data_IF_280106590465
#
_entry.id   IF_280106590465
#
_cell.length_a   1.000
_cell.length_b   1.000
_cell.length_c   1.000
_cell.angle_alpha   90.00
_cell.angle_beta   90.00
_cell.angle_gamma   90.00
#
_symmetry.space_group_name_H-M   'P 1'
#
loop_
_entity.id
_entity.type
_entity.pdbx_description
1 polymer ?
#
# COMPACT_ATOMS: atom_id res chain seq x y z
N UNK A 1 3.65 9.59 33.54
CA UNK A 1 3.91 9.29 31.93
C UNK A 1 2.44 9.33 31.45
N UNK A 2 2.69 9.87 30.33
CA UNK A 2 1.13 9.93 29.65
C UNK A 2 1.88 8.24 28.12
N UNK A 3 1.01 7.54 28.36
CA UNK A 3 0.95 6.09 27.39
C UNK A 3 0.09 6.91 25.86
N UNK A 4 0.92 7.10 24.95
CA UNK A 4 0.42 7.62 23.51
C UNK A 4 0.12 6.16 22.97
N UNK A 5 -0.88 6.04 23.03
CA UNK A 5 -1.51 4.44 22.33
C UNK A 5 -0.58 4.86 20.63
N UNK A 6 -0.21 3.72 20.15
CA UNK A 6 -0.01 3.81 18.45
C UNK A 6 -1.47 3.12 17.77
N UNK A 7 -1.90 3.71 16.45
CA UNK A 7 -2.59 3.36 15.51
C UNK A 7 -3.22 1.77 16.24
N UNK A 8 -2.22 1.13 16.63
CA UNK A 8 -1.82 -0.32 16.26
C UNK A 8 -2.94 -0.80 18.14
N UNK A 9 -2.19 0.29 18.88
CA UNK A 9 -3.06 -0.07 20.14
C UNK A 9 -4.57 0.33 20.52
N UNK A 10 -4.29 1.65 19.55
CA UNK A 10 -5.74 1.87 19.18
C UNK A 10 -7.03 0.91 19.07
N UNK A 11 -6.20 0.33 17.89
CA UNK A 11 -7.20 -0.56 17.11
C UNK A 11 -7.56 -1.99 18.26
N UNK A 12 -7.00 -2.32 19.27
CA UNK A 12 -6.80 -3.17 19.94
C UNK A 12 -7.48 -2.71 20.99
N UNK A 13 -8.12 -1.62 21.88
CA UNK A 13 -8.44 -1.04 22.42
C UNK A 13 -9.84 -0.89 22.31
N UNK A 14 -10.16 -0.38 20.79
CA UNK A 14 -11.96 -0.44 20.36
C UNK A 14 -12.87 -1.41 20.54
N UNK A 15 -12.49 -2.87 21.53
CA UNK A 15 -12.69 -3.97 22.16
C UNK A 15 -13.74 -3.23 23.19
N UNK A 16 -13.69 -2.67 24.41
CA UNK A 16 -14.02 -2.40 25.34
C UNK A 16 -14.27 -0.99 25.48
N UNK A 17 -15.37 -0.14 25.51
CA UNK A 17 -15.84 1.18 26.19
C UNK A 17 -16.93 1.73 25.56
N UNK A 18 -18.52 1.43 25.33
CA UNK A 18 -19.41 2.24 24.98
C UNK A 18 -19.36 3.13 26.03
N UNK A 19 -18.55 4.33 25.72
CA UNK A 19 -18.78 5.80 26.56
C UNK A 19 -19.78 7.08 25.30
N UNK A 20 -21.04 7.14 25.27
CA UNK A 20 -22.15 8.12 24.33
C UNK A 20 -21.72 9.38 24.90
N UNK A 21 -20.81 9.71 23.93
CA UNK A 21 -20.89 11.21 23.46
C UNK A 21 -21.43 11.85 22.52
N UNK A 22 -22.09 12.54 23.08
CA UNK A 22 -22.98 13.36 22.19
C UNK A 22 -22.20 14.26 20.99
N UNK A 23 -22.87 13.58 20.09
CA UNK A 23 -22.37 14.09 18.55
C UNK A 23 -23.01 15.44 18.39
N UNK A 24 -22.41 16.37 18.14
CA UNK A 24 -22.03 17.70 17.32
C UNK A 24 -22.74 17.40 16.50
N UNK A 25 -23.16 17.94 15.28
CA UNK A 25 -23.49 17.41 13.81
C UNK A 25 -22.28 18.53 13.50
N UNK A 26 -21.66 18.06 12.65
CA UNK A 26 -20.26 19.06 12.23
C UNK A 26 -20.64 19.83 11.16
N UNK A 27 -20.81 21.15 11.59
CA UNK A 27 -20.80 21.89 10.54
C UNK A 27 -19.51 21.92 10.04
N UNK A 28 -19.28 22.12 8.42
CA UNK A 28 -18.13 22.21 7.85
C UNK A 28 -17.54 23.26 7.81
N UNK A 29 -16.94 23.72 8.79
CA UNK A 29 -16.08 24.77 8.61
C UNK A 29 -15.04 24.28 7.40
N UNK A 30 -15.38 25.27 6.60
CA UNK A 30 -14.72 24.99 5.07
C UNK A 30 -13.41 25.59 4.93
N UNK A 31 -12.43 25.02 6.05
CA UNK A 31 -10.96 24.84 5.86
C UNK A 31 -10.70 23.99 4.22
N UNK A 32 -9.92 24.57 3.61
CA UNK A 32 -9.74 24.04 2.03
C UNK A 32 -8.83 23.25 2.47
N UNK A 33 -9.05 21.84 2.05
CA UNK A 33 -7.96 20.50 2.22
C UNK A 33 -6.64 21.10 1.51
N UNK A 34 -6.12 21.85 1.87
CA UNK A 34 -4.56 22.24 1.15
C UNK A 34 -3.59 21.28 1.51
N UNK A 35 -2.82 20.83 0.07
CA UNK A 35 -2.20 19.72 0.46
C UNK A 35 -0.77 20.37 1.55
N UNK A 36 -0.52 19.56 2.53
CA UNK A 36 0.33 19.64 3.47
C UNK A 36 1.87 20.15 3.29
N UNK A 37 2.86 20.62 3.37
CA UNK A 37 4.01 21.22 3.18
C UNK A 37 4.96 20.09 3.42
N UNK A 38 5.32 19.58 2.80
CA UNK A 38 6.39 18.93 2.46
C UNK A 38 7.66 19.24 2.66
N UNK A 39 8.85 18.29 3.27
CA UNK A 39 10.31 18.94 3.01
C UNK A 39 10.30 18.97 1.36
N UNK A 40 10.87 19.57 0.66
CA UNK A 40 11.99 20.31 -0.62
C UNK A 40 12.80 18.74 -0.55
N UNK A 41 13.36 18.00 -1.26
CA UNK A 41 14.04 16.88 -1.25
C UNK A 41 13.56 15.83 -2.58
N UNK A 42 14.84 15.27 -3.02
CA UNK A 42 14.55 14.32 -3.85
C UNK A 42 13.66 12.93 -3.87
N UNK A 43 14.25 12.50 -2.19
CA UNK A 43 13.67 11.57 -1.62
C UNK A 43 13.17 12.03 -0.01
N UNK A 44 12.09 11.32 0.18
CA UNK A 44 11.51 11.47 1.13
C UNK A 44 10.94 10.07 1.91
N UNK A 45 11.31 10.46 3.39
CA UNK A 45 11.00 9.12 4.21
C UNK A 45 9.26 9.57 5.12
N UNK A 46 8.14 8.91 4.60
CA UNK A 46 7.05 9.06 5.21
C UNK A 46 7.36 7.63 6.98
N UNK A 47 7.00 8.55 7.83
CA UNK A 47 6.81 7.57 9.33
C UNK A 47 5.61 6.64 9.14
N UNK A 48 5.63 5.12 9.80
CA UNK A 48 4.60 4.34 9.67
C UNK A 48 4.09 4.40 11.03
N UNK A 49 4.91 4.60 12.25
CA UNK A 49 4.18 4.66 13.51
C UNK A 49 5.48 5.14 14.59
N UNK A 50 5.26 5.51 15.36
CA UNK A 50 5.80 6.31 16.63
C UNK A 50 7.49 6.11 16.69
N UNK A 51 8.66 6.49 16.01
CA UNK A 51 9.88 6.06 15.75
C UNK A 51 10.99 6.90 16.46
N UNK A 52 12.27 6.67 17.01
CA UNK A 52 13.00 7.67 17.62
C UNK A 52 14.46 7.48 16.24
N UNK A 53 14.61 8.57 16.33
CA UNK A 53 16.08 9.26 15.57
C UNK A 53 17.63 9.37 15.99
N UNK A 54 18.11 8.31 15.95
CA UNK A 54 19.63 7.99 16.53
C UNK A 54 20.69 8.17 16.41
N UNK A 55 21.79 8.84 17.28
CA UNK A 55 22.86 9.59 16.73
C UNK A 55 23.71 8.96 15.51
N UNK A 56 23.67 7.52 16.03
CA UNK A 56 24.36 6.78 14.07
C UNK A 56 22.92 5.18 14.02
N UNK A 57 23.45 4.43 13.31
CA UNK A 57 22.35 3.02 12.90
C UNK A 57 22.90 1.95 13.76
N UNK A 58 22.44 2.50 14.81
CA UNK A 58 21.99 1.13 15.84
C UNK A 58 20.91 1.97 16.67
N UNK A 59 19.82 0.53 17.38
CA UNK A 59 19.45 0.55 18.46
C UNK A 59 19.92 0.78 19.74
N UNK A 60 21.00 0.62 19.68
CA UNK A 60 21.60 1.19 20.84
C UNK A 60 22.21 2.52 21.59
N UNK A 61 22.34 3.18 19.79
CA UNK A 61 22.75 4.54 20.40
C UNK A 61 21.60 5.23 20.96
N UNK A 62 22.04 6.26 21.42
CA UNK A 62 20.91 7.36 22.09
C UNK A 62 20.13 7.74 20.61
N UNK A 63 19.09 7.97 21.45
CA UNK A 63 17.47 8.52 20.80
C UNK A 63 18.17 10.23 20.63
N UNK A 64 17.67 11.05 19.43
CA UNK A 64 17.96 12.58 19.74
C UNK A 64 16.90 13.45 19.68
N UNK A 65 16.01 12.57 19.00
CA UNK A 65 14.91 13.18 18.35
C UNK A 65 13.46 11.80 18.06
N UNK A 66 11.88 12.12 18.64
CA UNK A 66 10.94 11.43 17.86
C UNK A 66 9.96 11.80 17.34
N UNK A 67 9.81 10.68 16.21
CA UNK A 67 9.14 11.51 15.07
C UNK A 67 7.46 10.64 15.77
N UNK A 68 6.55 10.67 15.20
CA UNK A 68 4.96 10.42 14.90
C UNK A 68 4.75 10.00 13.62
N UNK A 69 3.32 9.06 13.76
CA UNK A 69 3.07 8.94 12.07
C UNK A 69 2.73 9.46 11.45
N UNK A 70 2.92 9.32 10.22
CA UNK A 70 2.93 10.41 8.70
C UNK A 70 4.46 12.06 8.75
N UNK A 71 4.62 11.68 9.96
CA UNK A 71 5.69 13.00 10.05
C UNK A 71 6.46 12.32 8.49
N UNK A 72 6.97 13.42 7.85
CA UNK A 72 7.73 13.18 6.78
C UNK A 72 9.17 13.92 7.03
N UNK A 73 10.06 13.02 6.33
CA UNK A 73 11.67 13.08 6.41
C UNK A 73 12.38 13.15 5.30
N UNK A 74 13.05 14.33 5.42
CA UNK A 74 14.47 13.94 4.28
C UNK A 74 14.84 12.80 4.08
N UNK A 75 14.98 12.01 3.33
CA UNK A 75 15.99 10.84 2.86
C UNK A 75 16.76 10.99 2.32
N UNK A 76 18.05 11.07 2.85
CA UNK A 76 19.38 11.75 2.31
C UNK A 76 20.20 10.81 1.82
N UNK A 77 20.79 8.96 2.70
CA UNK A 77 21.27 8.23 2.31
C UNK A 77 20.61 6.66 3.11
N UNK A 78 20.89 5.65 1.95
CA UNK A 78 20.67 4.38 2.93
C UNK A 78 21.98 3.53 3.79
N UNK A 79 21.94 3.60 4.75
CA UNK A 79 23.08 2.98 5.30
C UNK A 79 22.92 1.49 6.03
N UNK A 80 23.77 0.40 6.21
CA UNK A 80 23.94 -0.43 6.81
C UNK A 80 24.47 -0.61 8.23
N UNK A 81 23.93 -1.10 9.34
CA UNK A 81 24.53 -0.49 10.54
C UNK A 81 26.25 -0.95 10.51
N UNK A 82 26.85 0.10 11.03
CA UNK A 82 27.87 -0.50 11.62
C UNK A 82 28.25 -1.06 12.79
N UNK A 83 29.17 -1.98 12.56
CA UNK A 83 29.60 -2.77 14.01
C UNK A 83 29.26 -4.50 14.12
N UNK A 84 29.31 -4.98 14.91
CA UNK A 84 28.46 -6.13 15.15
C UNK A 84 27.10 -5.83 14.80
N UNK A 85 26.70 -6.96 13.07
CA UNK A 85 25.31 -6.83 13.01
C UNK A 85 24.32 -7.62 14.30
N UNK A 86 23.36 -6.95 14.83
CA UNK A 86 22.07 -7.64 15.15
C UNK A 86 21.78 -8.60 14.79
N UNK A 87 22.40 -9.85 15.12
CA UNK A 87 21.75 -11.18 14.33
C UNK A 87 20.56 -11.14 14.97
N UNK A 88 19.64 -10.64 16.01
CA UNK A 88 18.27 -10.72 15.81
C UNK A 88 17.48 -9.76 15.01
N UNK A 89 18.15 -9.37 14.03
CA UNK A 89 17.53 -8.00 12.98
C UNK A 89 17.79 -8.44 11.77
N UNK A 90 17.06 -9.07 11.08
CA UNK A 90 17.29 -9.35 9.59
C UNK A 90 17.48 -8.25 8.64
N UNK A 91 16.55 -7.52 8.82
CA UNK A 91 17.01 -5.73 8.25
C UNK A 91 17.47 -4.72 8.19
N UNK A 92 19.11 -4.76 8.38
CA UNK A 92 20.14 -4.01 8.73
C UNK A 92 20.24 -2.38 8.70
N UNK A 93 19.12 -1.89 7.70
CA UNK A 93 18.69 -0.75 6.86
C UNK A 93 18.77 0.56 7.63
N UNK A 94 19.23 1.53 7.32
CA UNK A 94 19.17 2.47 8.65
C UNK A 94 18.98 3.88 7.24
N UNK A 95 18.16 4.85 7.26
CA UNK A 95 17.80 6.01 7.12
C UNK A 95 18.79 6.91 6.97
N UNK A 96 19.81 7.77 6.88
CA UNK A 96 20.37 9.08 6.95
C UNK A 96 19.38 10.55 6.74
N UNK A 97 19.25 10.99 7.77
CA UNK A 97 18.40 11.99 7.82
C UNK A 97 19.02 13.45 8.18
N UNK A 98 18.51 15.07 8.06
CA UNK A 98 19.41 15.87 8.39
C UNK A 98 19.64 15.77 10.24
N UNK A 99 18.96 15.06 10.79
CA UNK A 99 18.76 15.07 12.66
C UNK A 99 19.26 13.78 12.94
N UNK A 100 19.65 13.04 12.24
CA UNK A 100 20.36 11.49 12.52
C UNK A 100 19.97 10.63 11.62
N UNK A 101 19.51 9.16 12.74
CA UNK A 101 19.27 7.69 11.48
C UNK A 101 18.09 7.41 12.14
N UNK A 102 17.58 7.14 10.85
CA UNK A 102 16.04 5.89 11.20
C UNK A 102 16.11 4.49 10.95
N UNK A 103 15.81 3.91 11.56
CA UNK A 103 15.42 2.26 11.20
C UNK A 103 14.38 2.30 9.54
N UNK A 104 15.06 2.15 8.53
CA UNK A 104 14.31 2.08 7.22
C UNK A 104 13.27 1.34 6.94
N UNK A 105 13.11 0.47 7.77
CA UNK A 105 11.76 -0.54 7.88
C UNK A 105 10.42 0.19 8.22
N UNK A 106 10.65 1.33 9.28
CA UNK A 106 9.91 2.16 9.35
C UNK A 106 9.63 3.51 8.77
N UNK A 107 10.03 3.17 7.65
CA UNK A 107 9.53 4.37 6.86
C UNK A 107 9.59 4.12 5.43
N UNK A 108 8.56 4.59 5.19
CA UNK A 108 7.56 4.92 3.11
C UNK A 108 8.88 5.39 2.39
N UNK A 109 9.39 4.90 1.65
CA UNK A 109 10.48 5.82 0.69
C UNK A 109 8.97 6.55 -0.19
N UNK A 110 9.10 7.93 -0.14
CA UNK A 110 8.10 8.28 -0.41
C UNK A 110 8.76 9.64 -1.47
N UNK A 111 8.03 10.11 -2.49
CA UNK A 111 8.50 11.73 -3.21
C UNK A 111 7.11 12.57 -3.20
N UNK A 112 7.43 13.85 -3.26
CA UNK A 112 6.81 14.70 -3.64
C UNK A 112 6.86 15.64 -4.94
N UNK A 113 5.82 15.09 -5.35
CA UNK A 113 5.76 15.91 -6.86
C UNK A 113 4.17 15.79 -7.12
N UNK A 114 3.87 17.30 -6.71
CA UNK A 114 2.40 17.76 -6.96
C UNK A 114 2.42 17.36 -8.81
N UNK A 115 0.98 18.01 -8.82
CA UNK A 115 0.82 18.08 -10.25
C UNK A 115 -0.16 19.36 -10.77
N UNK A 116 -0.33 19.32 -12.04
CA UNK A 116 -0.96 20.36 -12.39
C UNK A 116 -2.26 19.57 -12.76
N UNK A 117 -3.66 20.02 -12.00
CA UNK A 117 -4.71 19.35 -12.38
C UNK A 117 -5.66 19.54 -13.29
N UNK A 118 -6.11 18.37 -13.86
CA UNK A 118 -7.07 18.33 -15.00
C UNK A 118 -8.43 19.30 -14.21
N UNK A 119 -9.32 19.54 -15.24
CA UNK A 119 -10.49 20.35 -14.52
C UNK A 119 -11.78 19.96 -15.30
N UNK A 120 -11.60 19.05 -16.05
CA UNK A 120 -12.90 18.28 -16.34
C UNK A 120 -11.99 16.50 -16.74
N UNK A 121 -13.68 15.79 -16.25
CA UNK A 121 -13.15 14.37 -16.91
C UNK A 121 -12.90 14.16 -18.82
N UNK A 122 -12.01 13.36 -18.80
CA UNK A 122 -12.19 13.06 -19.96
C UNK A 122 -13.24 12.51 -21.05
N UNK A 123 -13.14 13.40 -21.92
CA UNK A 123 -14.54 13.49 -23.36
C UNK A 123 -15.33 12.09 -23.09
N UNK A 124 -16.50 11.62 -22.71
CA UNK A 124 -17.00 10.37 -23.05
C UNK A 124 -16.38 9.43 -21.99
N UNK A 125 -15.52 9.65 -21.24
CA UNK A 125 -15.05 8.81 -19.67
C UNK A 125 -16.25 9.08 -18.74
N UNK A 126 -16.10 7.90 -18.08
CA UNK A 126 -17.21 8.01 -16.78
C UNK A 126 -16.01 8.52 -15.12
N UNK A 127 -14.59 8.39 -15.84
CA UNK A 127 -13.62 8.79 -14.62
C UNK A 127 -12.34 8.28 -15.58
N UNK A 128 -11.39 8.70 -14.64
CA UNK A 128 -9.68 7.77 -14.70
C UNK A 128 -9.06 7.44 -13.43
N UNK A 129 -8.35 6.69 -13.49
CA UNK A 129 -7.33 6.28 -13.17
C UNK A 129 -5.91 7.75 -12.13
N UNK A 130 -5.76 7.40 -11.25
CA UNK A 130 -4.54 8.37 -10.96
C UNK A 130 -3.92 7.92 -9.83
N UNK A 131 -2.71 8.40 -9.63
CA UNK A 131 -1.91 7.62 -8.66
C UNK A 131 -1.62 8.74 -7.63
N UNK A 132 -1.46 8.84 -6.43
CA UNK A 132 -1.08 9.59 -5.54
C UNK A 132 0.40 9.72 -5.35
N UNK A 133 0.78 11.05 -6.05
CA UNK A 133 2.36 11.17 -6.20
C UNK A 133 2.86 12.21 -4.85
N UNK A 134 2.47 12.52 -3.93
CA UNK A 134 2.97 13.31 -2.97
C UNK A 134 2.98 12.36 -1.80
N UNK A 135 3.38 12.57 -0.66
CA UNK A 135 3.33 11.68 0.71
C UNK A 135 2.67 11.22 1.61
N UNK A 136 1.53 11.94 1.58
CA UNK A 136 -0.11 11.67 1.71
C UNK A 136 -0.63 12.76 1.03
N UNK A 137 -2.09 12.78 1.17
CA UNK A 137 -3.33 13.68 1.02
C UNK A 137 -4.47 13.30 1.70
N UNK A 138 -4.74 14.90 2.27
CA UNK A 138 -5.75 14.55 3.39
C UNK A 138 -7.29 14.34 2.77
N UNK A 139 -8.10 13.13 2.82
CA UNK A 139 -9.36 13.31 2.27
C UNK A 139 -10.69 13.51 3.28
N UNK A 140 -11.44 14.17 2.52
CA UNK A 140 -12.72 14.12 3.06
C UNK A 140 -13.96 13.66 2.63
N UNK A 141 -14.56 12.82 3.40
CA UNK A 141 -15.67 12.08 3.36
C UNK A 141 -16.83 12.77 2.65
N UNK A 142 -17.45 12.31 1.72
CA UNK A 142 -18.91 12.26 1.15
C UNK A 142 -19.95 11.56 1.77
N UNK A 143 -20.42 12.17 2.78
CA UNK A 143 -21.77 11.35 3.07
C UNK A 143 -21.26 10.80 4.42
N UNK A 144 -21.82 9.63 5.22
CA UNK A 144 -21.71 8.65 5.96
C UNK A 144 -20.71 7.55 5.67
N UNK A 145 -19.72 7.44 6.20
CA UNK A 145 -18.69 6.69 6.38
C UNK A 145 -19.60 4.81 5.77
N UNK A 146 -18.86 4.12 5.15
CA UNK A 146 -19.84 2.86 5.05
C UNK A 146 -18.59 2.07 5.41
N UNK A 147 -17.21 1.81 4.95
CA UNK A 147 -16.22 1.24 5.37
C UNK A 147 -15.85 1.16 7.36
N UNK A 148 -15.62 0.09 7.55
CA UNK A 148 -15.64 -0.26 9.23
C UNK A 148 -14.24 0.78 9.64
N UNK A 149 -12.77 0.53 8.60
CA UNK A 149 -11.86 1.64 8.64
C UNK A 149 -12.10 3.10 9.20
N UNK A 150 -12.73 3.92 7.85
CA UNK A 150 -13.06 5.27 8.16
C UNK A 150 -14.09 5.83 9.23
N UNK A 151 -14.72 4.71 9.98
CA UNK A 151 -15.46 4.83 11.04
C UNK A 151 -14.78 4.88 11.87
N UNK A 152 -13.81 4.29 11.86
CA UNK A 152 -12.58 4.06 13.35
C UNK A 152 -11.93 5.18 13.27
N UNK A 153 -11.48 5.54 11.79
CA UNK A 153 -10.61 6.97 12.27
C UNK A 153 -11.22 8.01 12.29
N UNK A 154 -12.62 8.25 11.90
CA UNK A 154 -13.80 9.24 12.06
C UNK A 154 -13.73 9.55 13.69
N UNK A 155 -14.33 8.38 13.98
CA UNK A 155 -14.35 8.22 16.18
C UNK A 155 -13.41 8.75 16.64
N UNK A 156 -12.30 8.50 16.15
CA UNK A 156 -11.24 8.27 16.62
C UNK A 156 -10.37 9.72 16.85
N UNK A 157 -10.75 10.46 15.51
CA UNK A 157 -10.51 12.02 15.46
C UNK A 157 -9.34 12.10 15.07
N UNK A 158 -9.09 10.73 13.65
CA UNK A 158 -7.80 10.87 13.02
C UNK A 158 -7.99 11.03 11.54
N UNK A 159 -7.66 11.71 10.70
CA UNK A 159 -7.71 12.26 9.44
C UNK A 159 -8.05 10.93 8.36
N UNK A 160 -8.70 11.05 7.52
CA UNK A 160 -8.80 9.82 6.70
C UNK A 160 -7.99 10.44 5.69
N UNK A 161 -6.95 9.50 5.23
CA UNK A 161 -5.59 9.84 4.73
C UNK A 161 -5.55 8.23 2.84
N UNK A 162 -5.10 9.39 1.98
CA UNK A 162 -4.06 8.47 0.97
C UNK A 162 -2.77 8.93 0.81
N UNK A 163 -2.36 7.57 0.65
CA UNK A 163 -0.90 7.87 0.69
C UNK A 163 -0.10 7.25 -0.40
N UNK A 164 1.27 7.83 -0.63
CA UNK A 164 2.09 8.01 -1.84
C UNK A 164 1.80 6.73 -2.27
N UNK A 165 1.92 6.09 -3.86
CA UNK A 165 1.59 5.26 -4.49
C UNK A 165 0.28 4.58 -4.59
N UNK A 166 -0.82 4.91 -3.79
CA UNK A 166 -1.63 4.30 -3.71
C UNK A 166 -2.81 4.65 -5.34
N UNK A 167 -3.09 4.26 -6.10
CA UNK A 167 -4.13 3.90 -7.13
C UNK A 167 -5.37 4.47 -6.89
N UNK A 168 -6.74 5.40 -7.20
CA UNK A 168 -8.07 5.36 -6.96
C UNK A 168 -7.97 5.84 -8.55
N UNK A 169 -9.89 5.49 -8.73
CA UNK A 169 -10.51 6.00 -9.71
C UNK A 169 -11.08 7.02 -9.11
N UNK A 170 -10.98 7.92 -9.90
CA UNK A 170 -11.90 9.73 -9.98
C UNK A 170 -12.94 9.22 -10.50
N UNK A 171 -13.71 9.76 -10.21
CA UNK A 171 -15.52 9.90 -10.96
C UNK A 171 -15.83 11.18 -11.39
N UNK A 172 -15.33 12.39 -10.23
CA UNK A 172 -15.81 13.64 -9.79
C UNK A 172 -14.43 14.82 -10.06
N UNK A 173 -14.47 16.23 -10.26
CA UNK A 173 -13.92 17.23 -10.32
C UNK A 173 -14.72 18.08 -9.43
N UNK A 174 -14.41 18.89 -8.69
CA UNK A 174 -14.92 20.21 -8.06
C UNK A 174 -13.76 21.49 -8.31
N UNK A 175 -14.71 22.43 -7.92
CA UNK A 175 -13.62 23.49 -7.35
C UNK A 175 -14.12 24.30 -6.27
N UNK A 176 -12.84 24.43 -5.44
CA UNK A 176 -13.83 25.37 -4.21
C UNK A 176 -12.71 26.43 -4.02
N UNK A 177 -12.73 27.58 -3.62
CA UNK A 177 -11.61 28.90 -3.51
C UNK A 177 -10.56 28.62 -4.41
N UNK A 178 -10.76 28.31 -5.32
CA UNK A 178 -9.61 28.54 -6.33
C UNK A 178 -8.54 26.88 -6.57
N UNK A 179 -9.21 26.11 -5.48
CA UNK A 179 -8.45 24.98 -5.70
C UNK A 179 -9.30 23.49 -6.24
N UNK A 180 -8.97 22.31 -7.12
CA UNK A 180 -9.45 22.34 -7.97
C UNK A 180 -9.58 20.60 -7.20
N UNK A 181 -10.41 19.96 -6.31
CA UNK A 181 -10.72 18.87 -6.04
C UNK A 181 -10.86 17.21 -6.71
N UNK A 182 -10.54 16.13 -6.57
CA UNK A 182 -10.61 15.12 -7.10
C UNK A 182 -11.94 14.38 -6.20
N UNK A 183 -12.95 13.26 -6.85
CA UNK A 183 -13.42 12.38 -6.28
C UNK A 183 -13.33 11.03 -6.46
N UNK A 184 -12.22 10.42 -5.10
CA UNK A 184 -12.29 9.09 -4.87
C UNK A 184 -13.66 8.22 -4.77
N UNK A 185 -13.92 7.43 -5.62
CA UNK A 185 -14.57 6.55 -5.63
C UNK A 185 -14.28 5.14 -5.72
N UNK A 186 -14.73 4.84 -4.86
CA UNK A 186 -14.04 2.52 -4.45
C UNK A 186 -14.68 2.14 -5.04
N UNK A 187 -16.16 2.23 -5.94
CA UNK A 187 -16.66 1.41 -6.75
C UNK A 187 -16.57 1.64 -7.97
N UNK A 188 -15.66 2.88 -8.55
CA UNK A 188 -15.56 3.16 -9.76
C UNK A 188 -14.64 2.49 -10.28
N UNK A 189 -13.87 2.56 -11.85
CA UNK A 189 -13.10 1.76 -12.92
C UNK A 189 -13.12 0.93 -12.57
N UNK A 190 -14.33 0.21 -12.62
CA UNK A 190 -13.75 -1.91 -12.89
C UNK A 190 -15.85 -1.88 -13.61
N UNK A 191 -15.63 -2.99 -14.29
CA UNK A 191 -16.63 -3.59 -15.03
C UNK A 191 -17.68 -3.92 -14.16
N UNK A 192 -19.35 -3.88 -14.38
CA UNK A 192 -20.19 -4.03 -13.69
C UNK A 192 -20.31 -4.96 -13.21
N UNK A 193 -20.48 -5.60 -11.56
CA UNK A 193 -20.78 -6.64 -10.94
C UNK A 193 -19.12 -6.82 -10.17
N UNK A 194 -18.16 -6.76 -10.69
CA UNK A 194 -16.84 -6.85 -9.85
C UNK A 194 -16.62 -5.45 -8.81
N UNK A 195 -16.68 -5.56 -7.95
CA UNK A 195 -16.56 -4.98 -6.20
C UNK A 195 -15.33 -4.71 -5.58
N UNK A 196 -14.44 -5.95 -5.60
CA UNK A 196 -13.55 -5.75 -5.08
C UNK A 196 -13.18 -5.56 -3.84
N UNK A 197 -14.37 -6.00 -2.70
CA UNK A 197 -14.62 -5.57 -1.41
C UNK A 197 -14.81 -4.46 -1.31
N UNK A 198 -14.77 -3.26 -1.91
CA UNK A 198 -15.47 -2.13 -1.50
C UNK A 198 -16.13 -1.95 -0.75
N UNK A 199 -16.60 -0.65 0.01
CA UNK A 199 -18.10 -0.54 0.84
C UNK A 199 -18.39 0.67 -0.06
N UNK A 200 -17.86 1.19 -0.85
CA UNK A 200 -18.43 2.12 -1.75
C UNK A 200 -18.42 3.50 -0.98
N UNK A 201 -17.53 4.09 -0.37
CA UNK A 201 -17.36 5.17 0.05
C UNK A 201 -16.37 6.60 -0.83
N UNK A 202 -16.95 7.52 -1.01
CA UNK A 202 -16.83 9.00 -1.69
C UNK A 202 -15.78 9.71 -0.61
N UNK A 203 -14.85 9.79 -1.46
CA UNK A 203 -13.53 10.97 -0.97
C UNK A 203 -13.29 11.90 -1.72
N UNK A 204 -12.87 13.09 -1.52
CA UNK A 204 -12.81 14.66 -1.92
C UNK A 204 -11.24 14.77 -1.21
N UNK A 205 -10.35 14.50 -2.31
CA UNK A 205 -8.63 15.24 -2.35
C UNK A 205 -8.46 16.44 -2.91
N UNK A 206 -7.27 17.34 -2.29
CA UNK A 206 -6.75 18.13 -3.21
C UNK A 206 -6.18 17.16 -4.53
N UNK A 207 -6.80 17.76 -5.62
CA UNK A 207 -6.19 17.54 -6.97
C UNK A 207 -4.77 17.12 -7.72
N UNK A 208 -4.07 17.98 -6.75
CA UNK A 208 -2.48 18.51 -7.47
C UNK A 208 -1.74 17.27 -6.65
N UNK A 209 -2.42 16.44 -5.91
CA UNK A 209 -2.02 15.51 -5.34
C UNK A 209 -1.65 13.74 -6.09
N UNK A 210 -2.43 13.94 -6.73
CA UNK A 210 -3.16 12.95 -7.73
C UNK A 210 -2.37 12.69 -9.19
N UNK A 211 -1.36 12.05 -9.89
CA UNK A 211 -1.15 11.81 -11.44
C UNK A 211 -1.71 11.19 -11.99
N UNK A 212 -2.67 11.68 -13.11
CA UNK A 212 -3.24 10.93 -13.93
C UNK A 212 -2.91 9.56 -14.34
N UNK A 213 -3.36 8.49 -14.68
CA UNK A 213 -2.57 7.31 -15.38
C UNK A 213 -2.56 7.33 -16.75
N UNK A 214 -1.90 6.61 -17.64
CA UNK A 214 -1.65 6.71 -19.25
C UNK A 214 -1.87 5.57 -19.65
N UNK A 215 -1.85 4.92 -20.91
CA UNK A 215 -1.90 3.09 -21.06
C UNK A 215 -0.37 3.18 -21.25
N UNK A 216 0.53 3.89 -21.04
CA UNK A 216 2.17 3.51 -20.54
C UNK A 216 2.27 2.84 -19.38
N UNK A 217 1.29 3.18 -17.89
CA UNK A 217 0.88 2.60 -16.98
C UNK A 217 0.84 1.20 -17.11
N UNK A 218 0.20 0.72 -17.46
CA UNK A 218 -0.81 -0.81 -17.49
C UNK A 218 -0.13 -1.76 -18.82
N UNK A 219 0.64 -0.76 -19.81
CA UNK A 219 1.35 -0.81 -21.48
C UNK A 219 1.88 -2.81 -20.74
N UNK A 220 1.96 -3.73 -21.41
CA UNK A 220 2.42 -4.86 -21.08
C UNK A 220 3.98 -4.73 -21.15
N UNK A 221 5.17 -5.56 -20.15
CA UNK A 221 6.02 -5.98 -20.59
C UNK A 221 6.19 -6.80 -21.26
N UNK A 222 7.21 -7.27 -22.06
CA UNK A 222 7.45 -8.76 -22.76
C UNK A 222 6.11 -8.79 -23.40
N UNK A 223 5.65 -8.28 -23.98
CA UNK A 223 4.44 -8.98 -24.85
C UNK A 223 4.60 -9.68 -26.07
N UNK A 224 5.63 -9.46 -26.61
CA UNK A 224 6.04 -10.80 -27.59
C UNK A 224 6.26 -12.06 -26.93
N UNK A 225 7.04 -12.36 -25.71
CA UNK A 225 6.97 -13.58 -24.92
C UNK A 225 5.52 -13.82 -24.86
N UNK A 226 5.99 -15.68 -25.27
CA UNK A 226 4.87 -16.72 -24.72
C UNK A 226 4.43 -16.95 -23.46
N UNK A 227 3.00 -16.57 -23.05
CA UNK A 227 2.66 -16.75 -22.10
C UNK A 227 3.28 -17.46 -20.83
N UNK A 228 2.89 -18.65 -21.81
CA UNK A 228 3.54 -20.63 -21.18
C UNK A 228 4.38 -20.31 -20.21
N UNK A 229 5.49 -19.46 -20.98
CA UNK A 229 6.72 -19.44 -21.24
C UNK A 229 7.24 -18.68 -19.26
N UNK A 230 6.18 -17.32 -18.77
CA UNK A 230 6.21 -16.71 -18.00
C UNK A 230 5.96 -17.57 -16.44
N UNK A 231 6.99 -17.12 -15.66
CA UNK A 231 6.80 -17.94 -14.51
C UNK A 231 6.99 -17.17 -13.44
N UNK A 232 6.58 -16.66 -12.31
CA UNK A 232 6.88 -16.32 -10.93
C UNK A 232 7.26 -17.13 -9.56
N UNK A 233 8.62 -16.86 -8.98
CA UNK A 233 8.88 -17.94 -8.08
C UNK A 233 8.70 -16.96 -6.67
N UNK A 234 8.12 -17.42 -5.46
CA UNK A 234 7.94 -17.20 -4.34
C UNK A 234 8.73 -17.62 -3.49
N UNK A 235 9.65 -17.09 -2.82
CA UNK A 235 10.48 -17.83 -1.52
C UNK A 235 10.15 -17.00 -0.14
N UNK A 236 8.97 -17.99 0.70
CA UNK A 236 8.75 -17.53 1.37
C UNK A 236 9.35 -18.21 3.24
N UNK A 237 10.62 -18.59 2.76
CA UNK A 237 11.76 -18.99 3.75
C UNK A 237 11.50 -17.14 4.64
N UNK A 238 11.31 -17.65 5.96
CA UNK A 238 10.92 -16.72 6.73
C UNK A 238 11.63 -15.85 7.28
N UNK A 239 13.25 -15.99 7.29
CA UNK A 239 14.27 -14.20 6.99
C UNK A 239 14.88 -14.36 5.77
N UNK A 240 14.45 -14.83 4.80
CA UNK A 240 14.55 -14.85 3.53
C UNK A 240 13.40 -14.38 2.10
N UNK A 241 12.97 -13.48 2.18
CA UNK A 241 11.47 -13.45 1.51
C UNK A 241 11.94 -12.51 0.17
N UNK A 242 11.72 -13.38 -1.15
CA UNK A 242 12.19 -13.01 -2.55
C UNK A 242 11.03 -13.60 -3.13
N UNK A 243 10.91 -12.63 -4.71
CA UNK A 243 10.43 -13.06 -5.81
C UNK A 243 10.74 -12.61 -7.02
N UNK A 244 11.29 -13.72 -7.87
CA UNK A 244 11.83 -13.83 -9.49
C UNK A 244 10.78 -14.03 -10.22
N UNK A 245 10.80 -13.04 -11.30
CA UNK A 245 10.20 -13.69 -12.31
C UNK A 245 10.99 -14.34 -13.76
N UNK A 246 10.50 -15.27 -14.46
CA UNK A 246 11.56 -15.88 -15.21
C UNK A 246 10.85 -15.97 -16.95
N UNK A 247 11.35 -15.45 -17.93
CA UNK A 247 11.12 -16.32 -19.28
C UNK A 247 11.48 -17.13 -19.63
N UNK A 248 11.11 -18.50 -19.37
CA UNK A 248 11.36 -19.86 -19.51
C UNK A 248 12.63 -20.08 -18.84
N UNK A 249 14.01 -19.74 -18.83
CA UNK A 249 15.25 -20.12 -17.83
C UNK A 249 15.63 -18.95 -17.18
N UNK A 250 15.40 -17.82 -17.90
CA UNK A 250 15.65 -16.58 -17.71
C UNK A 250 15.37 -15.95 -16.82
N UNK A 251 16.34 -15.29 -15.40
CA UNK A 251 15.64 -14.42 -14.31
C UNK A 251 15.48 -13.08 -15.19
N UNK A 252 14.14 -12.21 -15.33
CA UNK A 252 14.15 -11.02 -15.83
C UNK A 252 13.89 -9.96 -15.05
N UNK A 253 13.36 -10.19 -13.68
CA UNK A 253 13.26 -9.32 -13.20
C UNK A 253 13.06 -10.45 -10.77
N UNK A 254 13.76 -9.50 -10.09
CA UNK A 254 14.31 -9.58 -8.84
C UNK A 254 13.57 -8.87 -8.14
N UNK A 255 12.52 -9.27 -6.63
CA UNK A 255 12.60 -8.36 -5.59
C UNK A 255 12.58 -8.70 -4.41
N UNK A 256 12.89 -8.39 -3.35
CA UNK A 256 12.41 -8.55 -2.03
C UNK A 256 10.82 -8.00 -1.58
N UNK A 257 10.11 -9.58 -1.06
CA UNK A 257 8.77 -9.69 -1.03
C UNK A 257 8.60 -9.67 0.85
N UNK A 258 6.99 -9.57 1.45
CA UNK A 258 6.82 -10.27 2.15
C UNK A 258 5.53 -11.00 2.13
N UNK A 259 5.71 -11.99 2.60
CA UNK A 259 4.96 -13.09 2.71
C UNK A 259 4.01 -13.41 3.45
N UNK A 260 2.94 -14.28 4.01
CA UNK A 260 2.54 -14.11 5.05
C UNK A 260 3.32 -14.67 6.41
N UNK A 261 2.14 -14.11 7.94
CA UNK A 261 3.17 -14.61 9.16
C UNK A 261 3.51 -15.14 9.33
N UNK A 262 4.14 -16.02 10.34
CA UNK A 262 4.52 -17.50 11.20
C UNK A 262 3.88 -17.28 12.53
N UNK A 263 3.56 -16.09 12.41
CA UNK A 263 3.37 -15.65 13.77
C UNK A 263 2.10 -14.85 14.18
N UNK A 264 1.47 -15.10 15.08
CA UNK A 264 0.08 -14.02 15.42
C UNK A 264 0.97 -12.73 16.23
N UNK A 265 0.02 -11.62 16.34
CA UNK A 265 0.45 -10.42 16.75
C UNK A 265 0.81 -10.74 18.87
N UNK A 266 0.41 -11.63 19.24
CA UNK A 266 0.32 -12.45 20.43
C UNK A 266 2.09 -12.90 20.64
N UNK A 267 2.58 -13.66 19.04
CA UNK A 267 3.93 -14.45 19.13
C UNK A 267 3.06 -16.16 19.31
N UNK A 268 2.55 -16.19 18.93
CA UNK A 268 1.64 -17.85 18.81
C UNK A 268 1.73 -18.25 17.41
N UNK A 269 2.42 -19.53 17.26
CA UNK A 269 2.07 -19.78 15.94
C UNK A 269 1.22 -19.88 15.01
N UNK A 270 1.08 -19.61 13.66
CA UNK A 270 0.01 -19.17 13.19
C UNK A 270 0.04 -20.12 11.29
N UNK A 271 -0.92 -21.00 11.04
CA UNK A 271 -1.29 -21.30 9.91
C UNK A 271 -2.30 -20.95 8.64
N UNK A 272 -2.99 -20.06 9.31
CA UNK A 272 -3.73 -19.25 8.35
C UNK A 272 -3.49 -18.01 7.94
N UNK A 273 -2.36 -17.20 8.12
CA UNK A 273 -1.92 -16.51 7.65
C UNK A 273 -0.81 -16.35 6.36
N UNK A 274 -0.27 -17.50 6.58
CA UNK A 274 0.23 -18.25 5.75
C UNK A 274 0.37 -18.32 3.92
N UNK A 275 1.14 -17.66 3.11
CA UNK A 275 1.26 -17.76 1.78
C UNK A 275 1.04 -19.49 1.39
N UNK A 276 0.23 -19.90 0.56
CA UNK A 276 -0.04 -21.62 0.64
C UNK A 276 1.41 -21.69 -0.58
N UNK A 277 1.83 -22.72 0.27
CA UNK A 277 2.77 -23.67 -0.92
C UNK A 277 2.65 -24.11 -2.03
N UNK A 278 3.10 -24.26 -3.17
CA UNK A 278 2.62 -25.19 -4.47
C UNK A 278 2.30 -24.23 -5.49
N UNK A 279 1.97 -24.69 -6.42
CA UNK A 279 2.04 -24.49 -7.82
C UNK A 279 0.50 -23.62 -7.90
N UNK A 280 0.39 -22.90 -8.41
CA UNK A 280 -0.75 -21.75 -8.53
C UNK A 280 -0.77 -20.77 -10.03
N UNK A 281 -1.62 -20.12 -10.19
CA UNK A 281 -2.04 -19.58 -11.50
C UNK A 281 -2.47 -17.82 -11.83
N UNK A 282 -2.27 -17.15 -11.89
CA UNK A 282 -3.02 -15.61 -11.79
C UNK A 282 -3.81 -16.00 -12.61
N UNK A 283 -5.23 -15.43 -11.92
CA UNK A 283 -6.20 -15.65 -12.25
C UNK A 283 -6.96 -14.17 -12.49
N UNK A 284 -6.83 -13.23 -11.76
CA UNK A 284 -7.11 -11.98 -11.81
C UNK A 284 -6.08 -10.85 -11.81
N UNK A 285 -5.89 -9.52 -12.63
CA UNK A 285 -5.26 -8.24 -11.62
C UNK A 285 -6.43 -7.25 -11.87
N UNK A 286 -6.46 -6.78 -10.86
CA UNK A 286 -6.98 -5.06 -10.60
C UNK A 286 -6.13 -4.01 -10.28
N UNK A 287 -5.99 -2.85 -11.22
CA UNK A 287 -5.53 -1.93 -10.52
C UNK A 287 -5.32 -0.71 -8.99
N UNK A 288 -6.39 -0.92 -8.95
CA UNK A 288 -6.33 -0.71 -7.04
C UNK A 288 -7.84 -1.84 -7.05
N UNK A 289 -8.08 -2.02 -5.52
CA UNK A 289 -8.58 -3.07 -5.28
C UNK A 289 -8.80 -2.40 -3.35
N UNK A 290 -10.32 -2.62 -2.95
CA UNK A 290 -10.40 -2.35 -1.61
C UNK A 290 -9.96 -4.10 -1.04
N UNK A 291 -9.01 -4.31 0.01
CA UNK A 291 -8.55 -5.17 0.49
C UNK A 291 -9.05 -5.44 2.01
N UNK A 292 -9.86 -6.26 2.44
CA UNK A 292 -10.70 -6.55 3.81
C UNK A 292 -10.61 -7.85 4.26
N UNK A 293 -10.61 -8.18 5.64
CA UNK A 293 -10.50 -9.45 5.85
C UNK A 293 -9.85 -9.56 7.14
N UNK A 294 -10.01 -10.91 7.83
CA UNK A 294 -10.02 -11.37 9.46
C UNK A 294 -11.29 -11.11 10.37
N UNK A 295 -11.01 -10.38 11.02
CA UNK A 295 -12.32 -9.96 12.68
C UNK A 295 -11.47 -8.70 13.44
N UNK A 296 -12.39 -8.17 13.78
CA UNK A 296 -12.02 -6.89 14.88
C UNK A 296 -10.94 -6.76 15.64
N UNK A 297 -9.48 -6.44 15.56
CA UNK A 297 -8.03 -6.95 16.12
C UNK A 297 -7.13 -7.39 15.60
N UNK A 298 -7.90 -8.41 14.28
CA UNK A 298 -6.95 -9.16 13.73
C UNK A 298 -7.08 -9.03 12.37
N UNK A 299 -8.22 -8.23 11.85
CA UNK A 299 -8.27 -8.08 10.63
C UNK A 299 -7.32 -7.08 10.09
N UNK A 300 -7.74 -7.01 8.50
CA UNK A 300 -6.99 -5.49 8.04
C UNK A 300 -8.64 -5.02 7.35
N UNK A 301 -8.66 -3.79 6.62
CA UNK A 301 -9.04 -3.14 5.93
C UNK A 301 -8.93 -1.70 5.25
N UNK A 302 -8.39 -1.85 3.99
CA UNK A 302 -7.45 -1.15 3.33
C UNK A 302 -7.99 -0.73 2.00
N UNK A 303 -8.39 0.19 1.78
CA UNK A 303 -8.58 0.73 0.20
C UNK A 303 -7.87 0.98 -0.37
N UNK A 304 -7.65 1.31 -1.98
CA UNK A 304 -6.82 1.41 -2.71
C UNK A 304 -5.35 0.61 -3.14
N UNK A 305 -5.77 -0.96 -2.29
CA UNK A 305 -4.41 -1.27 -2.87
C UNK A 305 -4.09 -1.92 -4.10
N UNK A 306 -2.73 -1.02 -4.41
CA UNK A 306 -2.92 -0.71 -6.11
C UNK A 306 -2.09 -2.15 -6.57
N UNK A 307 -2.39 -2.37 -7.71
CA UNK A 307 -1.19 -3.04 -8.85
C UNK A 307 -1.60 -4.93 -8.58
N UNK A 308 -2.99 -5.37 -7.81
CA UNK A 308 -2.92 -6.60 -7.66
C UNK A 308 -3.46 -7.31 -8.49
N UNK A 309 -2.67 -8.54 -7.98
CA UNK A 309 -2.66 -9.86 -9.07
C UNK A 309 -2.31 -11.00 -8.49
N UNK A 310 -4.01 -11.64 -8.52
CA UNK A 310 -4.37 -12.57 -7.99
C UNK A 310 -4.37 -13.55 -8.25
N UNK A 311 -3.72 -14.78 -7.43
CA UNK A 311 -3.17 -15.86 -8.09
C UNK A 311 -3.35 -16.99 -6.95
N UNK A 312 -4.55 -17.18 -6.39
CA UNK A 312 -5.29 -18.35 -5.70
C UNK A 312 -7.08 -17.76 -5.50
N UNK A 313 -7.30 -19.09 -5.51
CA UNK A 313 -9.03 -18.42 -5.23
C UNK A 313 -9.57 -18.08 -3.82
N UNK A 314 -8.91 -18.21 -2.86
CA UNK A 314 -8.88 -17.78 -1.57
C UNK A 314 -8.48 -16.36 -1.67
N UNK A 315 -8.16 -15.66 -2.40
CA UNK A 315 -8.27 -14.04 -2.72
C UNK A 315 -6.20 -13.69 -2.67
N UNK A 316 -5.74 -14.80 -2.51
CA UNK A 316 -4.05 -14.40 -2.35
C UNK A 316 -3.45 -13.87 -3.84
N UNK A 317 -2.68 -12.24 -3.27
CA UNK A 317 -2.35 -12.15 -4.41
C UNK A 317 -1.14 -11.07 -3.89
N UNK A 318 -0.06 -10.84 -5.25
CA UNK A 318 1.13 -10.12 -5.54
C UNK A 318 0.50 -8.59 -5.76
N UNK A 319 0.89 -7.68 -4.57
CA UNK A 319 0.25 -6.52 -4.69
C UNK A 319 1.25 -5.65 -3.71
N UNK A 320 1.01 -4.03 -4.09
CA UNK A 320 1.79 -2.95 -3.42
C UNK A 320 1.37 -3.19 -2.11
N UNK A 321 2.89 -2.58 -1.67
CA UNK A 321 2.55 -2.37 0.07
C UNK A 321 2.72 -1.07 0.62
N UNK A 322 2.08 0.01 1.05
CA UNK A 322 2.24 1.41 1.07
C UNK A 322 2.01 1.30 3.09
N UNK A 323 2.04 0.59 3.52
CA UNK A 323 1.71 0.40 4.97
C UNK A 323 3.23 0.21 5.59
N UNK A 324 4.07 -0.61 5.05
CA UNK A 324 5.53 -1.02 5.60
C UNK A 324 6.61 -0.86 4.34
N UNK A 325 7.86 -1.10 5.24
CA UNK A 325 9.06 -1.28 3.98
C UNK A 325 9.85 -2.43 4.79
N UNK A 326 9.24 -3.49 5.18
CA UNK A 326 10.31 -4.56 5.79
C UNK A 326 10.49 -5.40 5.00
N UNK A 327 10.55 -5.69 3.61
CA UNK A 327 10.53 -6.22 2.89
C UNK A 327 11.86 -7.69 3.02
N UNK A 328 11.62 -8.38 2.47
CA UNK A 328 12.34 -9.85 3.37
C UNK A 328 11.89 -10.77 4.35
N UNK A 329 10.87 -10.52 5.07
CA UNK A 329 10.19 -10.72 6.36
C UNK A 329 9.00 -11.03 6.46
N UNK A 330 8.57 -11.78 6.83
CA UNK A 330 7.23 -12.41 6.81
C UNK A 330 5.84 -10.91 7.44
N UNK A 331 5.16 -10.13 6.92
CA UNK A 331 4.01 -9.12 7.21
C UNK A 331 2.48 -9.47 7.09
N UNK A 332 2.15 -10.36 6.09
CA UNK A 332 1.15 -10.31 5.38
C UNK A 332 0.12 -10.93 5.83
N UNK A 333 -1.43 -11.15 6.12
CA UNK A 333 -2.02 -12.38 5.74
C UNK A 333 -2.20 -13.15 4.98
N UNK A 334 -1.38 -13.68 3.91
CA UNK A 334 -0.81 -14.75 3.44
C UNK A 334 -0.89 -13.99 1.74
N UNK A 335 -1.11 -12.97 1.44
CA UNK A 335 -0.39 -12.28 0.20
C UNK A 335 0.88 -11.87 0.38
N UNK A 336 1.61 -11.23 -0.94
CA UNK A 336 2.59 -11.26 -1.02
C UNK A 336 3.22 -9.77 -1.38
N UNK A 337 3.22 -8.73 -0.28
CA UNK A 337 3.51 -7.64 -0.87
C UNK A 337 4.85 -6.96 -0.91
N UNK A 338 5.06 -6.29 -2.31
CA UNK A 338 6.09 -5.41 -2.69
C UNK A 338 6.12 -4.19 -2.89
N UNK A 339 7.23 -4.00 -2.97
CA UNK A 339 7.37 -2.31 -2.92
C UNK A 339 6.23 -1.82 -4.12
N UNK A 340 5.31 -0.63 -4.10
CA UNK A 340 4.77 -0.14 -5.19
C UNK A 340 5.28 -0.64 -6.89
N UNK A 341 6.68 -0.26 -6.67
CA UNK A 341 7.14 0.10 -8.24
C UNK A 341 7.62 -1.96 -8.62
N UNK A 342 7.70 -2.32 -7.74
CA UNK A 342 7.99 -4.01 -7.93
C UNK A 342 6.37 -4.51 -8.47
N UNK A 343 5.52 -3.60 -7.72
CA UNK A 343 4.49 -4.68 -7.85
C UNK A 343 3.63 -4.30 -9.16
N UNK A 344 4.29 -3.03 -9.59
CA UNK A 344 3.14 -2.16 -11.14
C UNK A 344 4.06 -2.83 -12.04
N UNK A 345 5.70 -3.26 -11.77
CA UNK A 345 6.51 -4.39 -12.78
C UNK A 345 5.53 -5.62 -12.94
N UNK A 346 5.56 -6.26 -12.35
CA UNK A 346 4.76 -7.61 -12.06
C UNK A 346 3.58 -7.39 -12.53
N UNK A 347 2.74 -6.55 -12.05
CA UNK A 347 1.20 -6.32 -12.90
C UNK A 347 1.48 -5.87 -14.30
N UNK A 348 2.47 -5.37 -14.62
CA UNK A 348 2.45 -5.42 -15.98
C UNK A 348 2.68 -6.54 -17.24
N UNK A 349 3.96 -7.20 -16.44
CA UNK A 349 4.37 -8.25 -17.07
C UNK A 349 3.56 -9.64 -17.19
N UNK A 350 2.92 -10.02 -15.99
CA UNK A 350 2.09 -11.44 -15.46
C UNK A 350 0.64 -10.82 -16.11
N UNK A 351 0.24 -12.18 -16.86
CA UNK A 351 -1.27 -12.43 -17.64
C UNK A 351 -2.36 -12.33 -16.64
N UNK A 352 -3.50 -12.10 -16.51
CA UNK A 352 -4.25 -11.90 -18.20
C UNK A 352 -3.79 -10.12 -18.26
N UNK A 353 -3.71 -9.57 -19.42
CA UNK A 353 -3.33 -8.30 -19.76
C UNK A 353 -4.64 -7.50 -19.36
N UNK A 354 -4.24 -6.25 -18.86
CA UNK A 354 -5.11 -5.37 -17.99
C UNK A 354 -5.14 -4.06 -19.06
N UNK A 355 -6.41 -3.37 -19.04
CA UNK A 355 -5.98 -2.03 -19.87
C UNK A 355 -6.69 -0.87 -18.87
N UNK A 356 -6.63 0.24 -19.08
CA UNK A 356 -7.28 1.47 -18.00
C UNK A 356 -8.85 1.41 -17.96
N UNK A 357 -9.04 1.20 -19.27
CA UNK A 357 -10.57 1.16 -19.84
C UNK A 357 -11.58 -0.16 -18.79
N UNK A 358 -10.18 -1.05 -18.45
CA UNK A 358 -11.22 -1.71 -18.23
C UNK A 358 -10.91 -2.90 -16.64
N UNK A 359 -9.85 -1.73 -15.98
CA UNK A 359 -9.61 -1.46 -14.79
C UNK A 359 -9.38 -2.87 -13.57
N UNK A 360 -9.40 -3.77 -14.33
CA UNK A 360 -9.96 -4.98 -13.94
C UNK A 360 -9.85 -6.47 -15.16
N UNK A 361 -9.27 -7.18 -15.67
CA UNK A 361 -9.12 -8.35 -15.74
C UNK A 361 -9.10 -9.80 -15.49
N UNK A 362 -10.35 -10.35 -15.91
CA UNK A 362 -10.08 -12.16 -15.49
C UNK A 362 -9.43 -12.87 -16.35
N UNK A 363 -8.81 -13.67 -15.93
CA UNK A 363 -7.78 -14.72 -17.18
C UNK A 363 -9.27 -15.78 -18.14
N UNK A 364 -9.47 -15.90 -19.02
CA UNK A 364 -10.25 -16.55 -19.76
C UNK A 364 -9.69 -18.18 -19.17
N UNK A 365 -9.88 -19.10 -17.99
CA UNK A 365 -9.51 -20.39 -17.66
C UNK A 365 -8.54 -20.15 -17.05
N UNK A 366 -7.78 -21.46 -16.10
CA UNK A 366 -6.96 -21.41 -15.46
C UNK A 366 -5.61 -21.32 -16.13
N UNK A 367 -6.09 -21.71 -17.23
CA UNK A 367 -4.68 -22.43 -18.32
C UNK A 367 -4.25 -20.10 -18.70
N UNK A 368 -5.04 -19.33 -18.80
CA UNK A 368 -4.21 -18.43 -19.29
C UNK A 368 -3.82 -17.34 -18.26
N UNK A 369 -2.76 -17.84 -17.22
CA UNK A 369 -2.78 -17.07 -16.42
C UNK A 369 -0.96 -17.33 -15.85
N UNK A 370 -0.26 -16.10 -15.69
CA UNK A 370 1.21 -16.67 -15.20
C UNK A 370 1.22 -17.72 -14.35
N UNK A 371 2.35 -18.64 -14.27
CA UNK A 371 2.35 -19.45 -13.50
C UNK A 371 3.14 -19.10 -12.26
N UNK A 372 2.69 -19.40 -11.17
CA UNK A 372 3.29 -18.76 -9.82
C UNK A 372 3.39 -20.13 -8.95
N UNK A 373 4.58 -20.24 -8.57
CA UNK A 373 5.70 -21.51 -7.50
C UNK A 373 4.94 -20.67 -6.42
N UNK A 374 4.76 -21.14 -4.86
CA UNK A 374 5.43 -20.73 -4.13
C UNK A 374 6.08 -21.77 -2.99
N UNK A 375 7.22 -21.46 -2.99
CA UNK A 375 8.09 -22.72 -2.41
C UNK A 375 8.64 -22.02 -0.69
N UNK A 376 9.60 -23.03 -0.33
CA UNK A 376 10.03 -22.80 1.01
C UNK A 376 11.64 -23.55 0.63
N UNK A 377 12.44 -22.59 1.12
CA UNK A 377 13.88 -23.17 0.76
C UNK A 377 13.98 -23.95 2.37
N UNK A 378 14.94 -24.80 2.13
CA UNK A 378 15.74 -25.49 3.27
C UNK A 378 17.13 -25.09 3.90
N UNK A 379 17.05 -24.26 4.68
CA UNK A 379 18.89 -23.48 4.43
C UNK A 379 19.49 -24.69 5.65
#
# INVERSE_FOLDING_TARGET
MKNILSRRDFLKLSGVGLGVLAFNPFKPERSPLALPQFPVSERLGRVFSKIDVHTEPSFNAPSVKVLYDDEVVVWQQEVITRGALDMNIINQRWVRTPDGYIYAPQLQPVKNVPNTPVTALPSGQLGFWAEVTVPYVDMRLEGAAASPHIKTLLEGNFPVRLYYSQVVWIDQIAQDGGVIFYRFNENGGRPAGITGGSYGDLLWGEASAFRLLTPEDVAPISPDVDPTSKKVVVDRTENYQTLSCYEGSEEVYFCRVSTGQYRDSYGNPVTEYLTPLGEHTTWRKSISIHMSGGTTGTGYDTPAVSWSTLFSGDGYAIHAAFWHNNFGVPRSHGCVNCLPEDAKWIFRWATPQNTLEQGDAVAEGLTNGTHVIVQELTI
#
